data_IF_054068598049
#
_entry.id   IF_054068598049
#
_cell.length_a   1.000
_cell.length_b   1.000
_cell.length_c   1.000
_cell.angle_alpha   90.00
_cell.angle_beta   90.00
_cell.angle_gamma   90.00
#
_symmetry.space_group_name_H-M   'P 1'
#
loop_
_entity.id
_entity.type
_entity.pdbx_description
1 polymer ?
#
# COMPACT_ATOMS: atom_id res chain seq x y z
N UNK A 1 5.17 14.74 3.11
CA UNK A 1 6.73 14.48 2.31
C UNK A 1 6.13 12.39 2.00
N UNK A 2 6.12 12.03 0.91
CA UNK A 2 6.18 10.43 0.71
C UNK A 2 7.64 9.68 0.62
N UNK A 3 8.16 9.29 1.70
CA UNK A 3 9.15 8.82 1.66
C UNK A 3 9.18 7.57 1.25
N UNK A 4 9.87 7.16 0.14
CA UNK A 4 9.73 5.98 -0.43
C UNK A 4 10.63 4.73 0.72
N UNK A 5 9.55 3.99 1.01
CA UNK A 5 10.18 2.45 1.91
C UNK A 5 10.67 1.70 0.95
N UNK A 6 12.02 1.41 1.26
CA UNK A 6 12.81 0.05 0.68
C UNK A 6 12.13 -1.28 0.64
N UNK A 7 11.14 -1.28 1.30
CA UNK A 7 10.25 -2.65 1.66
C UNK A 7 9.06 -2.52 0.53
N UNK A 8 8.45 -3.87 0.59
CA UNK A 8 7.50 -4.06 -0.54
C UNK A 8 6.52 -3.78 0.13
N UNK A 9 5.20 -3.49 -0.21
CA UNK A 9 4.21 -3.21 0.18
C UNK A 9 3.37 -4.21 1.42
N UNK A 10 3.56 -5.44 1.07
CA UNK A 10 3.13 -6.70 2.10
C UNK A 10 4.30 -6.46 2.79
N UNK A 11 5.42 -6.65 3.02
CA UNK A 11 6.41 -6.54 3.95
C UNK A 11 6.31 -5.38 5.12
N UNK A 12 6.07 -4.10 4.38
CA UNK A 12 5.29 -3.07 4.93
C UNK A 12 4.26 -3.26 5.63
N UNK A 13 3.24 -3.62 5.51
CA UNK A 13 2.09 -4.25 6.10
C UNK A 13 2.52 -5.08 7.26
N UNK A 14 2.91 -5.84 7.06
CA UNK A 14 3.45 -6.99 8.31
C UNK A 14 4.16 -6.10 8.93
N UNK A 15 4.58 -5.47 9.06
CA UNK A 15 5.79 -4.10 9.87
C UNK A 15 5.15 -3.61 10.97
N UNK A 16 3.49 -2.78 9.97
CA UNK A 16 2.55 -2.18 10.49
C UNK A 16 1.84 -3.40 11.53
N UNK A 17 1.19 -4.45 10.93
CA UNK A 17 0.58 -5.04 11.80
C UNK A 17 1.58 -5.92 12.76
N UNK A 18 2.76 -5.74 12.85
CA UNK A 18 3.95 -6.34 13.65
C UNK A 18 4.02 -5.21 14.77
N UNK A 19 4.12 -4.03 14.61
CA UNK A 19 4.03 -2.39 15.72
C UNK A 19 2.92 -2.48 16.60
N UNK A 20 1.18 -2.85 15.68
CA UNK A 20 0.18 -2.03 16.47
C UNK A 20 -0.61 -3.38 16.96
N UNK A 21 -0.34 -4.45 16.98
CA UNK A 21 -0.82 -6.00 17.23
C UNK A 21 -0.51 -5.58 18.99
N UNK A 22 -1.43 -5.64 19.74
CA UNK A 22 -1.66 -5.90 20.93
C UNK A 22 -1.01 -5.07 21.73
N UNK A 23 -1.30 -4.05 21.04
CA UNK A 23 -1.33 -2.53 21.92
C UNK A 23 -2.58 -2.10 22.90
N UNK A 24 -2.73 -2.27 24.54
CA UNK A 24 -3.57 -2.39 24.85
C UNK A 24 -4.29 -0.51 24.92
N UNK A 25 -5.41 -0.38 25.29
CA UNK A 25 -6.16 0.75 25.78
C UNK A 25 -6.53 0.62 27.03
N UNK A 26 -6.88 1.75 27.88
CA UNK A 26 -7.70 1.78 29.23
C UNK A 26 -9.29 0.74 29.09
N UNK A 27 -9.26 -0.08 27.84
CA UNK A 27 -11.03 -0.51 27.78
C UNK A 27 -10.67 -1.34 26.55
N UNK A 28 -10.93 -2.65 26.93
CA UNK A 28 -11.22 -3.82 25.69
C UNK A 28 -12.55 -3.75 25.06
N UNK A 29 -12.69 -4.38 23.94
CA UNK A 29 -14.44 -4.53 23.75
C UNK A 29 -14.19 -6.03 23.03
N UNK A 30 -15.18 -6.78 22.99
CA UNK A 30 -15.58 -8.21 22.66
C UNK A 30 -14.85 -9.21 23.83
N UNK A 31 -15.03 -10.43 23.01
CA UNK A 31 -14.77 -11.52 24.04
C UNK A 31 -14.08 -12.73 22.24
N UNK A 32 -13.24 -13.92 23.57
CA UNK A 32 -12.66 -14.28 22.92
C UNK A 32 -11.27 -14.11 21.46
N UNK A 33 -11.01 -15.18 20.65
CA UNK A 33 -10.10 -14.77 19.75
C UNK A 33 -9.95 -13.51 18.70
N UNK A 34 -11.37 -12.97 18.73
CA UNK A 34 -12.10 -11.82 18.31
C UNK A 34 -11.72 -10.31 19.18
N UNK A 35 -11.44 -10.63 20.15
CA UNK A 35 -11.32 -9.34 21.11
C UNK A 35 -10.24 -8.07 20.69
N UNK A 36 -10.98 -6.99 20.73
CA UNK A 36 -10.39 -5.81 20.57
C UNK A 36 -9.21 -4.89 21.96
N UNK A 37 -8.48 -4.89 22.24
CA UNK A 37 -7.63 -4.35 23.19
C UNK A 37 -7.61 -2.87 22.94
N UNK A 38 -7.51 -2.21 22.09
CA UNK A 38 -7.67 -1.10 21.61
C UNK A 38 -7.97 -0.67 20.10
N UNK A 39 -8.14 0.57 19.91
CA UNK A 39 -8.32 1.14 17.96
C UNK A 39 -6.99 0.62 17.54
N UNK A 40 -5.59 0.43 17.96
CA UNK A 40 -5.14 0.17 17.01
C UNK A 40 -4.83 -1.39 16.97
N UNK A 41 -4.72 -1.82 17.83
CA UNK A 41 -4.42 -3.47 17.74
C UNK A 41 -6.30 -3.72 16.87
N UNK A 42 -7.15 -3.30 17.08
CA UNK A 42 -7.88 -3.55 16.09
C UNK A 42 -7.77 -3.43 14.64
N UNK A 43 -7.09 -2.69 14.38
CA UNK A 43 -6.72 -2.51 12.66
C UNK A 43 -5.12 -3.49 12.06
N UNK A 44 -4.59 -3.72 13.48
CA UNK A 44 -3.63 -4.66 12.88
C UNK A 44 -4.76 -5.88 12.86
N UNK A 45 -5.29 -6.64 13.92
CA UNK A 45 -6.29 -7.95 13.35
C UNK A 45 -6.71 -7.85 12.12
N UNK A 46 -7.52 -6.56 11.68
CA UNK A 46 -8.02 -7.08 10.41
C UNK A 46 -7.00 -6.47 9.22
N UNK A 47 -6.09 -5.97 9.12
CA UNK A 47 -4.68 -5.75 8.57
C UNK A 47 -4.34 -7.17 8.48
N UNK A 48 -4.15 -7.93 9.67
CA UNK A 48 -3.69 -9.36 9.42
C UNK A 48 -4.52 -10.39 8.85
N UNK A 49 -5.80 -10.27 8.98
CA UNK A 49 -7.11 -11.27 8.11
C UNK A 49 -7.08 -10.61 6.55
N UNK A 50 -6.64 -9.32 6.46
CA UNK A 50 -6.10 -8.82 5.03
C UNK A 50 -5.07 -9.78 4.38
N UNK A 51 -4.25 -9.94 4.73
CA UNK A 51 -2.66 -10.16 4.46
C UNK A 51 -2.97 -11.85 4.45
N UNK A 52 -3.91 -12.49 5.00
CA UNK A 52 -3.79 -13.92 5.31
C UNK A 52 -5.00 -14.07 3.87
N UNK A 53 -5.70 -13.38 3.33
CA UNK A 53 -6.64 -13.50 2.24
C UNK A 53 -6.32 -12.84 1.18
N UNK A 54 -5.33 -12.68 1.05
CA UNK A 54 -4.41 -12.26 0.12
C UNK A 54 -4.03 -13.68 -0.95
N UNK A 55 -4.10 -13.94 -2.33
CA UNK A 55 -3.63 -15.23 -2.79
C UNK A 55 -2.18 -14.87 -3.01
N UNK A 56 -1.69 -16.23 -2.82
CA UNK A 56 -0.13 -16.06 -2.98
C UNK A 56 0.40 -15.66 -3.55
N UNK A 57 1.21 -15.27 -4.20
CA UNK A 57 1.52 -14.46 -5.46
C UNK A 57 2.26 -15.83 -5.48
N UNK A 58 1.73 -16.30 -7.45
CA UNK A 58 2.06 -17.40 -8.30
C UNK A 58 3.65 -17.75 -7.74
N UNK A 59 3.88 -19.07 -7.77
CA UNK A 59 5.28 -19.43 -7.73
C UNK A 59 6.37 -18.83 -9.12
N UNK A 60 6.85 -18.12 -8.58
CA UNK A 60 8.12 -17.72 -9.45
C UNK A 60 8.61 -18.84 -10.75
N UNK A 61 8.10 -18.16 -11.54
CA UNK A 61 8.76 -19.52 -12.43
C UNK A 61 9.44 -19.11 -12.92
N UNK A 62 10.69 -19.57 -13.06
CA UNK A 62 12.05 -19.35 -13.81
C UNK A 62 11.67 -18.37 -15.35
N UNK A 63 11.31 -17.23 -15.06
CA UNK A 63 10.81 -16.62 -16.70
C UNK A 63 12.64 -16.71 -17.63
N UNK A 64 12.84 -16.78 -18.15
CA UNK A 64 14.15 -16.48 -18.99
C UNK A 64 13.67 -15.05 -19.29
N UNK A 65 13.20 -13.93 -19.09
CA UNK A 65 12.94 -13.05 -19.53
C UNK A 65 14.53 -11.70 -19.16
N UNK A 66 14.91 -11.52 -20.26
CA UNK A 66 15.79 -11.34 -20.63
C UNK A 66 15.92 -9.65 -19.73
N UNK A 67 16.75 -9.35 -19.37
CA UNK A 67 16.58 -7.93 -18.22
C UNK A 67 16.10 -6.78 -18.51
N UNK A 68 14.76 -6.77 -18.63
CA UNK A 68 14.13 -5.62 -18.88
C UNK A 68 14.83 -4.28 -17.65
N UNK A 69 15.22 -3.58 -18.19
CA UNK A 69 16.00 -2.40 -17.88
C UNK A 69 14.76 -2.00 -16.40
N UNK A 70 15.24 -1.42 -15.32
CA UNK A 70 14.60 -0.97 -14.30
C UNK A 70 14.19 0.56 -15.16
N UNK A 71 12.42 0.25 -16.15
CA UNK A 71 12.59 1.71 -16.48
C UNK A 71 11.59 1.86 -15.27
N UNK A 72 11.43 2.59 -14.48
CA UNK A 72 11.17 3.73 -13.13
C UNK A 72 9.88 3.57 -13.67
N UNK A 73 8.53 2.79 -13.43
CA UNK A 73 7.06 2.83 -13.21
C UNK A 73 6.92 4.57 -12.25
N UNK A 74 7.05 5.48 -13.24
CA UNK A 74 6.72 6.95 -12.69
C UNK A 74 5.08 7.13 -11.67
N UNK A 75 5.65 6.54 -10.79
CA UNK A 75 4.34 6.47 -9.95
C UNK A 75 3.72 8.31 -9.76
N UNK A 76 3.11 8.40 -10.59
CA UNK A 76 2.42 9.99 -10.22
C UNK A 76 1.35 10.13 -8.80
N UNK A 77 1.64 11.81 -8.85
CA UNK A 77 -0.35 11.91 -8.27
C UNK A 77 -1.44 11.39 -8.96
N UNK A 78 -2.06 11.40 -7.81
CA UNK A 78 -3.61 10.86 -8.15
C UNK A 78 -3.76 12.35 -9.31
N UNK A 79 -4.95 11.88 -10.31
CA UNK A 79 -5.34 13.15 -11.05
C UNK A 79 -7.10 13.05 -10.17
N UNK A 80 -7.36 14.23 -10.38
CA UNK A 80 -8.59 15.18 -9.70
C UNK A 80 -9.55 14.27 -10.13
N UNK A 81 -9.46 14.50 -11.43
CA UNK A 81 -10.44 14.15 -12.49
C UNK A 81 -11.06 12.34 -12.49
N UNK A 82 -9.79 12.11 -13.25
CA UNK A 82 -9.54 10.33 -13.22
C UNK A 82 -9.44 9.41 -12.28
N UNK A 83 -9.15 10.22 -11.10
CA UNK A 83 -8.47 9.19 -9.80
C UNK A 83 -7.05 8.29 -10.00
N UNK A 84 -6.65 8.37 -11.39
CA UNK A 84 -5.09 7.58 -11.45
C UNK A 84 -3.82 7.96 -11.21
N UNK A 85 -3.14 7.41 -10.42
CA UNK A 85 -1.51 8.08 -9.81
C UNK A 85 -1.04 8.33 -10.86
N UNK A 86 -1.34 8.93 -12.02
CA UNK A 86 -0.11 9.40 -13.63
C UNK A 86 -0.19 10.93 -13.77
N UNK A 87 -0.82 11.44 -12.49
CA UNK A 87 -0.17 13.15 -12.86
C UNK A 87 1.01 13.76 -12.52
N UNK A 88 2.02 13.71 -13.55
CA UNK A 88 3.22 14.03 -13.55
C UNK A 88 3.40 15.92 -13.74
N UNK A 89 4.47 16.18 -12.88
CA UNK A 89 4.69 17.50 -13.19
C UNK A 89 5.72 17.54 -14.46
N UNK A 90 5.20 18.60 -15.96
CA UNK A 90 5.89 18.43 -16.73
C UNK A 90 6.01 19.56 -17.28
N UNK A 91 6.97 20.02 -17.63
CA UNK A 91 7.01 21.78 -18.37
C UNK A 91 6.28 22.84 -17.40
N UNK A 92 6.32 22.60 -15.84
CA UNK A 92 5.59 23.50 -15.08
C UNK A 92 4.15 23.03 -14.83
N UNK A 93 3.74 22.08 -15.64
CA UNK A 93 2.57 22.20 -15.49
C UNK A 93 2.36 20.39 -14.62
N UNK A 94 1.11 20.28 -13.91
CA UNK A 94 0.67 18.88 -13.78
C UNK A 94 -0.18 18.33 -14.99
N UNK A 95 0.25 17.14 -15.50
CA UNK A 95 -0.06 16.61 -16.38
C UNK A 95 -0.58 15.24 -16.17
N UNK A 96 -2.00 14.70 -16.80
CA UNK A 96 -2.21 13.60 -16.28
C UNK A 96 -1.91 12.33 -18.08
N UNK A 97 -0.81 11.54 -17.33
CA UNK A 97 -1.09 10.50 -19.49
C UNK A 97 -1.92 9.84 -19.22
N UNK A 98 -3.60 9.59 -18.26
CA UNK A 98 -4.38 8.76 -18.83
C UNK A 98 -5.89 9.35 -19.17
N UNK A 99 -6.16 10.81 -18.50
CA UNK A 99 -7.31 11.51 -18.91
C UNK A 99 -7.15 12.34 -19.68
N UNK A 100 -5.95 12.91 -19.76
CA UNK A 100 -5.12 14.30 -20.31
C UNK A 100 -5.84 15.75 -19.42
N UNK A 101 -5.93 14.85 -18.35
CA UNK A 101 -6.13 16.18 -17.31
C UNK A 101 -4.68 17.68 -17.40
N UNK A 102 -4.84 18.49 -17.77
CA UNK A 102 -3.18 19.42 -17.54
C UNK A 102 -3.94 20.53 -16.40
N UNK A 103 -3.12 20.97 -15.79
CA UNK A 103 -3.44 22.25 -14.85
C UNK A 103 -1.58 23.06 -14.79
N UNK A 104 -1.70 24.43 -14.82
CA UNK A 104 -0.84 25.13 -14.75
C UNK A 104 -1.71 26.69 -14.20
#
# INVERSE_FOLDING_TARGET
LRIPSSLTPTERLNQVVYQLNGIGGGRHLGFGPQRVRSLPDAVAQVLAEHLDAMPAPPPAQPTNEQLALPMPKQIGDLCPDCGNSTLLNIEGCRKCHVCGYSEC
#
